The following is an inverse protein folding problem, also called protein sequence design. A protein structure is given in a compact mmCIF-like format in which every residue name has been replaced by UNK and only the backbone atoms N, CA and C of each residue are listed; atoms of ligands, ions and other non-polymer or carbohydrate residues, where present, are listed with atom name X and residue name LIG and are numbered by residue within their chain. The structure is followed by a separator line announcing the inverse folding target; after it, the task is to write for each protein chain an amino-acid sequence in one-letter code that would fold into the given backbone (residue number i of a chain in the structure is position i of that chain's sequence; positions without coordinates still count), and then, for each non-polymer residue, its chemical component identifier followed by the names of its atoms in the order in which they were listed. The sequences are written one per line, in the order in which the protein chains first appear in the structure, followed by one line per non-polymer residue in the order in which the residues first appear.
data_IF_578864985205
#
_entry.id   IF_578864985205
#
_cell.length_a   1.000
_cell.length_b   1.000
_cell.length_c   1.000
_cell.angle_alpha   90.00
_cell.angle_beta   90.00
_cell.angle_gamma   90.00
#
_symmetry.space_group_name_H-M   'P 1'
#
loop_
_entity.id
_entity.type
_entity.pdbx_description
1 polymer ?
#
# COMPACT_ATOMS: atom_id res chain seq x y z
N UNK A 1 17.27 -13.57 20.07
CA UNK A 1 16.90 -11.87 19.68
C UNK A 1 17.14 -12.31 17.65
N UNK A 2 17.92 -12.27 17.56
CA UNK A 2 18.58 -12.10 16.12
C UNK A 2 17.34 -13.33 15.27
N UNK A 3 16.92 -13.92 16.29
CA UNK A 3 16.52 -15.18 14.71
C UNK A 3 14.69 -14.32 15.05
N UNK A 4 14.36 -13.83 15.80
CA UNK A 4 12.92 -13.01 15.78
C UNK A 4 12.97 -11.98 14.84
N UNK A 5 14.43 -10.78 14.72
CA UNK A 5 14.26 -9.71 14.09
C UNK A 5 14.14 -10.58 12.48
N UNK A 6 15.14 -11.68 12.81
CA UNK A 6 15.15 -12.35 10.86
C UNK A 6 13.38 -13.00 10.66
N UNK A 7 13.20 -13.38 11.02
CA UNK A 7 11.93 -13.35 10.84
C UNK A 7 10.80 -12.26 10.51
N UNK A 8 11.28 -11.30 11.22
CA UNK A 8 10.00 -9.95 10.85
C UNK A 8 10.42 -9.63 9.73
N UNK A 9 12.00 -9.46 9.60
CA UNK A 9 12.59 -8.95 7.93
C UNK A 9 11.77 -9.63 6.59
N UNK A 10 11.96 -11.02 6.75
CA UNK A 10 11.47 -12.11 6.00
C UNK A 10 9.90 -11.76 5.39
N UNK A 11 9.35 -11.45 6.93
CA UNK A 11 7.86 -11.48 6.72
C UNK A 11 7.30 -9.93 6.20
N UNK A 12 7.93 -8.91 6.53
CA UNK A 12 8.16 -7.62 5.48
C UNK A 12 8.31 -7.61 4.47
N UNK A 13 9.58 -8.52 3.87
CA UNK A 13 9.73 -8.80 2.63
C UNK A 13 8.61 -9.23 1.89
N UNK A 14 7.75 -10.20 2.10
CA UNK A 14 6.77 -10.94 2.14
C UNK A 14 5.25 -9.70 1.70
N UNK A 15 5.05 -8.72 2.46
CA UNK A 15 4.74 -7.56 2.74
C UNK A 15 4.62 -6.60 1.78
N UNK A 16 5.91 -6.25 1.53
CA UNK A 16 6.29 -5.29 0.72
C UNK A 16 5.81 -5.97 -1.29
N UNK A 17 5.98 -6.99 -1.35
CA UNK A 17 5.75 -8.12 -2.50
C UNK A 17 3.86 -7.88 -2.58
N UNK A 18 3.12 -8.26 -1.85
CA UNK A 18 1.87 -7.65 -1.62
C UNK A 18 1.43 -6.83 -1.35
N UNK A 19 1.70 -5.73 -1.09
CA UNK A 19 1.77 -4.14 -1.15
C UNK A 19 1.93 -3.30 -2.79
N UNK A 20 2.96 -4.28 -2.72
CA UNK A 20 3.08 -3.98 -4.50
C UNK A 20 2.04 -4.36 -5.88
N UNK A 21 2.00 -5.74 -5.24
CA UNK A 21 0.87 -6.50 -6.13
C UNK A 21 -0.66 -5.21 -5.58
N UNK A 22 -0.72 -4.63 -4.59
CA UNK A 22 -1.92 -4.13 -4.18
C UNK A 22 -2.19 -2.52 -5.00
N UNK A 23 -1.10 -1.88 -4.93
CA UNK A 23 -0.31 -0.85 -5.87
C UNK A 23 -1.35 -1.24 -7.33
N UNK A 24 -0.40 -2.05 -8.09
CA UNK A 24 -1.04 -2.31 -9.51
C UNK A 24 -2.34 -2.68 -9.78
N UNK A 25 -3.03 -3.57 -8.87
CA UNK A 25 -4.49 -3.69 -8.86
C UNK A 25 -5.28 -2.94 -8.66
N UNK A 26 -5.13 -1.89 -7.66
CA UNK A 26 -5.60 -0.85 -7.60
C UNK A 26 -5.29 0.64 -8.94
N UNK A 27 -4.43 0.26 -9.71
CA UNK A 27 -4.24 1.05 -11.13
C UNK A 27 -5.01 0.78 -11.99
N UNK A 28 -4.94 -0.80 -12.02
CA UNK A 28 -5.79 -1.43 -13.14
C UNK A 28 -6.98 -1.42 -12.68
N UNK A 29 -7.89 -1.05 -11.72
CA UNK A 29 -9.14 -0.97 -11.17
C UNK A 29 -9.30 0.52 -11.75
N UNK A 30 -8.96 1.09 -11.46
CA UNK A 30 -8.63 2.63 -11.57
C UNK A 30 -8.82 3.05 -13.31
N UNK A 31 -8.04 1.91 -13.93
CA UNK A 31 -8.22 2.50 -15.51
C UNK A 31 -9.17 1.66 -16.02
N UNK A 32 -10.01 0.47 -15.34
CA UNK A 32 -11.21 -0.27 -15.89
C UNK A 32 -12.31 0.41 -15.38
N UNK A 33 -12.62 1.02 -14.11
CA UNK A 33 -13.91 2.06 -13.85
C UNK A 33 -13.60 3.61 -14.97
N UNK A 34 -12.23 4.11 -15.17
CA UNK A 34 -12.40 5.09 -16.29
C UNK A 34 -13.61 4.08 -17.67
N UNK A 35 -13.10 2.96 -17.71
CA UNK A 35 -13.45 2.76 -19.16
C UNK A 35 -15.08 2.21 -19.02
N UNK A 36 -15.76 2.81 -17.84
CA UNK A 36 -17.26 2.01 -18.21
C UNK A 36 -17.96 2.93 -19.33
N UNK A 37 -17.38 3.92 -19.61
CA UNK A 37 -17.74 4.72 -20.66
C UNK A 37 -17.53 4.94 -22.25
N UNK A 38 -16.59 3.33 -22.52
CA UNK A 38 -16.06 3.36 -23.96
C UNK A 38 -16.09 1.76 -24.44
N UNK A 39 -17.00 1.46 -25.39
CA UNK A 39 -17.29 0.25 -26.06
C UNK A 39 -15.91 -0.07 -27.01
N UNK A 40 -14.87 1.04 -26.90
CA UNK A 40 -13.63 1.00 -27.69
C UNK A 40 -12.38 1.17 -26.88
N UNK A 41 -11.46 0.05 -27.57
CA UNK A 41 -10.10 0.01 -26.59
C UNK A 41 -9.02 0.80 -26.91
N UNK A 42 -9.44 1.29 -28.33
CA UNK A 42 -8.67 2.34 -28.70
C UNK A 42 -9.16 4.14 -28.41
N UNK A 43 -10.09 4.20 -27.68
CA UNK A 43 -10.77 5.33 -27.14
C UNK A 43 -10.12 5.68 -25.85
N UNK A 44 -9.55 7.30 -26.04
CA UNK A 44 -8.89 7.88 -24.67
C UNK A 44 -9.94 7.42 -23.58
N UNK A 45 -8.94 7.40 -22.39
CA UNK A 45 -9.88 6.98 -21.26
C UNK A 45 -10.07 8.89 -20.64
N UNK A 46 -11.58 8.42 -20.62
CA UNK A 46 -12.44 10.36 -20.08
C UNK A 46 -11.99 10.50 -18.83
N UNK A 47 -11.42 11.29 -18.40
CA UNK A 47 -11.45 12.09 -17.04
C UNK A 47 -12.41 11.53 -16.14
N UNK A 48 -12.00 11.21 -14.69
CA UNK A 48 -13.31 11.77 -14.11
C UNK A 48 -13.92 12.41 -14.32
N UNK A 49 -13.74 13.54 -14.40
CA UNK A 49 -14.34 15.02 -14.57
C UNK A 49 -15.08 15.21 -15.84
N UNK A 50 -15.10 14.29 -16.75
CA UNK A 50 -15.58 14.13 -18.03
C UNK A 50 -16.91 12.69 -18.54
N UNK A 51 -16.89 11.82 -16.89
CA UNK A 51 -18.09 10.83 -17.22
C UNK A 51 -19.29 11.75 -16.58
N UNK A 52 -19.67 12.41 -17.63
CA UNK A 52 -21.59 12.29 -17.20
C UNK A 52 -22.73 11.70 -16.09
N UNK A 53 -23.74 12.25 -15.77
CA UNK A 53 -24.25 11.52 -14.93
C UNK A 53 -24.63 9.89 -14.54
N UNK A 54 -24.70 9.69 -16.24
CA UNK A 54 -24.90 8.38 -16.21
C UNK A 54 -23.65 7.24 -15.65
N UNK A 55 -23.20 8.25 -15.54
CA UNK A 55 -21.53 6.97 -14.98
C UNK A 55 -21.01 7.29 -13.55
N UNK A 56 -21.91 7.65 -12.54
CA UNK A 56 -21.62 8.60 -11.73
C UNK A 56 -21.35 7.89 -10.89
N UNK A 57 -21.20 6.07 -10.86
CA UNK A 57 -20.48 5.15 -9.85
C UNK A 57 -19.28 5.32 -10.21
N UNK A 58 -18.77 4.64 -11.63
CA UNK A 58 -17.99 4.73 -12.42
C UNK A 58 -16.84 5.96 -11.94
N UNK A 59 -17.14 7.07 -12.26
CA UNK A 59 -16.36 8.55 -11.48
C UNK A 59 -16.11 8.23 -10.17
N UNK A 60 -17.56 7.72 -9.28
CA UNK A 60 -16.62 8.10 -7.38
C UNK A 60 -15.76 6.96 -7.52
N UNK A 61 -16.27 5.98 -7.82
CA UNK A 61 -14.86 4.55 -7.88
C UNK A 61 -13.50 5.12 -8.44
N UNK A 62 -13.20 5.96 -9.32
CA UNK A 62 -12.18 6.41 -10.27
C UNK A 62 -11.60 7.43 -9.44
N UNK A 63 -12.44 8.18 -8.03
CA UNK A 63 -12.05 9.43 -7.29
C UNK A 63 -11.27 8.55 -6.26
N UNK A 64 -11.88 7.40 -5.61
CA UNK A 64 -11.57 6.86 -4.69
C UNK A 64 -10.34 5.95 -4.52
N UNK A 65 -10.49 5.43 -6.13
CA UNK A 65 -9.06 4.11 -6.26
C UNK A 65 -7.45 5.03 -6.38
N UNK A 66 -7.51 6.31 -6.94
CA UNK A 66 -5.88 6.89 -6.52
C UNK A 66 -5.80 6.82 -5.31
N UNK A 67 -6.57 7.53 -4.34
CA UNK A 67 -6.07 7.85 -2.67
C UNK A 67 -5.86 6.47 -2.30
N UNK A 68 -6.64 4.98 -2.82
CA UNK A 68 -6.45 3.50 -2.44
C UNK A 68 -4.99 3.08 -2.56
N UNK A 69 -4.24 3.10 -4.07
CA UNK A 69 -3.28 3.33 -4.32
C UNK A 69 -1.81 4.07 -3.62
N UNK A 70 -2.78 5.52 -3.30
CA UNK A 70 -1.62 6.21 -2.55
C UNK A 70 -0.98 5.92 -1.16
N UNK A 71 -1.98 5.53 -0.40
CA UNK A 71 -1.86 4.65 0.95
C UNK A 71 -1.43 3.16 0.67
N UNK A 72 -1.74 2.40 -0.13
CA UNK A 72 -0.97 1.36 -0.56
C UNK A 72 0.56 1.40 -0.71
N UNK A 73 1.09 2.46 -1.48
CA UNK A 73 2.53 3.29 -2.08
C UNK A 73 2.85 4.05 -0.65
N UNK A 74 2.27 4.48 0.78
CA UNK A 74 3.02 5.18 1.25
C UNK A 74 3.29 4.11 2.91
N UNK A 75 2.19 3.06 2.83
CA UNK A 75 2.03 1.87 3.39
C UNK A 75 3.73 1.14 3.11
N UNK A 76 3.69 1.27 1.59
CA UNK A 76 5.33 0.49 1.24
C UNK A 76 6.36 0.85 1.64
N UNK A 77 6.59 2.06 1.61
CA UNK A 77 7.65 3.10 2.14
C UNK A 77 7.63 2.97 3.15
N UNK A 78 6.90 2.54 4.29
CA UNK A 78 7.01 2.57 5.56
C UNK A 78 7.62 0.85 6.07
N UNK A 79 6.87 0.25 5.46
CA UNK A 79 7.49 -1.39 5.35
C UNK A 79 9.35 -1.32 4.91
N UNK A 80 9.36 -0.74 4.00
CA UNK A 80 10.83 -0.63 3.71
C UNK A 80 11.83 -0.05 4.89
N UNK A 81 10.97 1.16 5.12
CA UNK A 81 12.25 2.13 5.81
C UNK A 81 11.88 1.17 7.40
N UNK A 82 11.26 0.25 7.74
CA UNK A 82 11.20 -0.49 9.01
C UNK A 82 11.98 -1.81 8.93
N UNK A 83 12.00 -2.21 7.52
CA UNK A 83 13.37 -3.27 6.89
C UNK A 83 14.04 -3.23 6.91
N UNK A 84 14.62 -1.77 7.15
CA UNK A 84 15.89 -1.04 7.07
C UNK A 84 16.63 -1.33 8.29
N UNK A 85 15.72 -0.28 9.40
CA UNK A 85 16.23 -0.52 10.37
C UNK A 85 16.23 -1.81 11.21
N UNK A 86 15.85 -2.61 10.74
CA UNK A 86 15.65 -3.86 11.64
C UNK A 86 17.02 -4.59 10.95
N UNK A 87 17.61 -4.65 9.63
CA UNK A 87 18.66 -4.84 8.91
C UNK A 87 19.49 -3.94 9.60
N UNK A 88 19.83 -3.06 10.03
CA UNK A 88 20.55 -2.28 10.76
C UNK A 88 21.06 -2.95 12.20
N UNK A 89 19.50 -3.65 13.04
CA UNK A 89 20.20 -3.84 14.24
C UNK A 89 20.37 -5.50 14.42
N UNK A 90 20.45 -6.11 13.01
CA UNK A 90 20.95 -7.26 12.62
C UNK A 90 22.18 -7.08 12.58
N UNK A 91 22.74 -6.15 11.46
CA UNK A 91 24.28 -6.24 12.21
C UNK A 91 24.66 -5.47 13.15
N UNK A 92 24.26 -4.97 14.36
CA UNK A 92 24.71 -3.84 15.23
C UNK A 92 24.68 -5.66 16.04
N UNK A 93 23.77 -6.43 16.13
CA UNK A 93 23.70 -7.29 17.11
C UNK A 93 24.93 -8.51 16.85
N UNK A 94 26.04 -7.77 15.65
CA UNK A 94 26.97 -8.85 15.49
C UNK A 94 28.43 -7.89 16.24
N UNK A 95 27.98 -6.96 16.41
CA UNK A 95 29.49 -6.38 17.44
C UNK A 95 29.28 -5.90 19.01
N UNK A 96 28.82 -6.90 19.77
CA UNK A 96 28.50 -6.90 20.80
C UNK A 96 29.42 -5.83 21.65
N UNK A 97 30.83 -5.84 21.35
CA UNK A 97 31.85 -5.08 22.24
C UNK A 97 32.12 -3.74 21.71
N UNK A 98 30.98 -3.11 21.39
CA UNK A 98 31.10 -1.67 20.30
C UNK A 98 30.46 -0.99 21.78
N UNK A 99 31.26 0.11 22.34
CA UNK A 99 30.44 1.30 23.12
C UNK A 99 29.04 2.11 22.70
N UNK A 100 27.93 2.25 23.35
CA UNK A 100 26.63 2.59 23.12
C UNK A 100 26.22 1.45 22.19
N UNK A 101 26.34 0.36 21.26
CA UNK A 101 25.66 -0.25 20.43
C UNK A 101 24.72 -0.90 20.76
N UNK A 102 24.66 -0.75 22.19
CA UNK A 102 23.10 -1.49 22.54
C UNK A 102 21.44 -0.25 22.83
N UNK A 103 22.35 0.66 23.22
CA UNK A 103 21.34 2.00 22.74
C UNK A 103 21.13 2.47 21.55
N UNK A 104 22.01 2.24 20.43
CA UNK A 104 21.48 2.61 19.33
C UNK A 104 20.71 1.38 18.99
N UNK A 105 20.77 -0.05 18.72
CA UNK A 105 20.20 -0.76 18.83
C UNK A 105 18.68 -0.57 19.34
N UNK A 106 18.15 -0.78 20.57
CA UNK A 106 16.96 0.14 20.99
C UNK A 106 16.70 1.49 20.08
N UNK A 107 17.06 2.33 19.54
CA UNK A 107 16.61 3.41 19.03
C UNK A 107 16.40 3.29 17.65
N UNK A 108 16.86 2.24 17.02
CA UNK A 108 16.33 1.42 15.84
C UNK A 108 14.90 0.92 15.30
N UNK A 109 15.11 0.16 16.82
CA UNK A 109 13.78 -0.70 17.31
C UNK A 109 12.92 -0.05 17.26
N UNK A 110 12.88 1.10 18.06
CA UNK A 110 11.93 2.07 18.40
C UNK A 110 11.48 3.01 17.10
N UNK A 111 11.85 3.25 16.57
CA UNK A 111 11.91 3.92 14.97
C UNK A 111 11.37 2.70 13.80
N UNK A 112 11.82 1.28 13.85
CA UNK A 112 11.04 0.34 13.16
C UNK A 112 9.48 -0.01 13.12
N UNK A 113 9.51 -0.03 15.03
CA UNK A 113 7.73 -0.08 15.62
C UNK A 113 7.07 1.28 14.95
N UNK A 114 7.82 2.29 15.16
CA UNK A 114 6.72 3.39 14.30
C UNK A 114 6.64 3.41 12.85
N UNK A 115 7.30 3.16 12.35
CA UNK A 115 7.21 2.80 10.79
C UNK A 115 5.95 1.52 10.34
N UNK A 116 6.44 0.65 11.36
CA UNK A 116 4.97 -0.69 11.57
C UNK A 116 4.00 -0.07 11.59
N UNK A 117 3.88 0.39 12.56
CA UNK A 117 1.99 1.25 12.62
C UNK A 117 1.69 2.49 11.64
N UNK A 118 2.52 2.87 11.16
CA UNK A 118 2.55 3.70 10.35
C UNK A 118 1.64 3.15 8.85
N UNK A 119 2.82 2.00 8.68
CA UNK A 119 2.68 1.04 7.75
C UNK A 119 1.03 -0.04 8.02
N UNK A 120 0.67 -0.09 8.64
CA UNK A 120 -0.65 -0.67 9.06
C UNK A 120 -1.66 0.24 9.25
N UNK A 121 -1.64 1.45 10.00
CA UNK A 121 -2.75 2.56 9.53
C UNK A 121 -3.01 2.65 7.84
N UNK A 122 -1.90 2.91 6.92
CA UNK A 122 -2.09 2.96 5.57
C UNK A 122 -2.57 1.98 4.56
N UNK A 123 -2.13 0.51 5.20
CA UNK A 123 -3.01 -0.14 5.01
C UNK A 123 -4.75 -0.39 5.47
N UNK A 124 -5.03 -0.32 6.11
CA UNK A 124 -6.36 0.09 7.04
C UNK A 124 -6.80 1.07 5.89
N UNK A 125 -6.51 2.29 5.77
CA UNK A 125 -7.05 3.17 4.75
C UNK A 125 -6.76 3.33 3.16
N UNK A 126 -6.19 2.42 2.80
CA UNK A 126 -5.62 1.82 1.12
C UNK A 126 -6.92 0.75 0.91
N UNK A 127 -7.34 0.19 2.33
CA UNK A 127 -8.72 -0.80 2.29
C UNK A 127 -9.64 -0.42 1.79
N UNK A 128 -10.13 0.33 2.73
CA UNK A 128 -11.44 1.12 2.87
C UNK A 128 -11.51 1.73 2.12
N UNK A 129 -10.75 2.85 1.41
CA UNK A 129 -11.15 3.43 0.15
C UNK A 129 -11.43 2.32 -1.46
N UNK A 130 -10.27 1.12 -1.13
CA UNK A 130 -10.88 0.10 -2.06
C UNK A 130 -12.35 -0.20 -2.10
N UNK A 131 -12.45 -0.58 -0.87
CA UNK A 131 -13.83 -1.41 -0.37
C UNK A 131 -15.07 -0.37 -0.39
N UNK A 132 -14.79 1.20 -0.72
CA UNK A 132 -15.86 1.77 -0.71
C UNK A 132 -15.60 2.44 -2.13
N UNK A 133 -14.99 1.94 -2.87
CA UNK A 133 -15.13 1.96 -4.55
C UNK A 133 -15.90 0.83 -5.57
N UNK A 134 -15.59 -0.21 -4.19
CA UNK A 134 -16.39 -1.67 -5.20
C UNK A 134 -17.70 -1.26 -4.54
N UNK A 135 -18.23 -0.59 -3.66
CA UNK A 135 -19.71 -0.39 -3.51
C UNK A 135 -20.28 1.03 -4.37
N UNK A 136 -19.28 1.53 -5.25
CA UNK A 136 -19.86 2.46 -5.90
C UNK A 136 -20.43 2.04 -7.20
N UNK A 137 -19.62 0.83 -7.70
CA UNK A 137 -20.06 0.20 -8.99
C UNK A 137 -20.82 -1.05 -8.79
N UNK A 138 -22.09 -1.04 -9.02
CA UNK A 138 -22.50 -2.42 -8.95
C UNK A 138 -21.99 -3.04 -9.74
N UNK A 139 -22.01 -4.46 -8.85
CA UNK A 139 -21.67 -5.72 -9.87
C UNK A 139 -22.67 -5.67 -11.10
N UNK A 140 -21.92 -6.25 -12.12
CA UNK A 140 -22.60 -6.25 -13.19
C UNK A 140 -23.42 -6.90 -13.09
N UNK A 141 -25.13 -6.68 -13.17
CA UNK A 141 -26.19 -7.54 -12.64
C UNK A 141 -27.24 -6.27 -13.63
N UNK A 142 -27.12 -7.56 -15.12
CA UNK A 142 -28.47 -7.71 -16.22
C UNK A 142 -29.14 -6.23 -16.31
N UNK A 143 -28.65 -5.87 -17.60
CA UNK A 143 -29.50 -5.61 -19.09
C UNK A 143 -28.88 -6.35 -20.26
#
# INVERSE_FOLDING_TARGET
MRDRVQRVVTALGEVSGDLACAMSSTKAAELLALRGGSFHPSMRLLGNSQLGERHLAERNAGNKLPDAGKYAQDAYTSVCWCRSHLHTVLLLLEHKGVPDVNVFIDEERIVAVGDLADAIARVELSAGKAASARQDVPGGGGH
#
